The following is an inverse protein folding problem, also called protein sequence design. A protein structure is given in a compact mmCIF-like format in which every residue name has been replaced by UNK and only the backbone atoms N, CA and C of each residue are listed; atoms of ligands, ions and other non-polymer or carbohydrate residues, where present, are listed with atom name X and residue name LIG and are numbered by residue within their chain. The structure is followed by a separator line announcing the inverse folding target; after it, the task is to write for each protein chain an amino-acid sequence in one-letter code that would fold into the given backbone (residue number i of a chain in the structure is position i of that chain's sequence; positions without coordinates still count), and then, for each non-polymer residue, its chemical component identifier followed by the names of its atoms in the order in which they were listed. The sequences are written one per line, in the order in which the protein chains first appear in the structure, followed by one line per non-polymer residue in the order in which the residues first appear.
data_IF_430340088752
#
_entry.id   IF_430340088752
#
_cell.length_a   1.000
_cell.length_b   1.000
_cell.length_c   1.000
_cell.angle_alpha   90.00
_cell.angle_beta   90.00
_cell.angle_gamma   90.00
#
_symmetry.space_group_name_H-M   'P 1'
#
loop_
_entity.id
_entity.type
_entity.pdbx_description
1 polymer ?
#
# COMPACT_ATOMS: atom_id res chain seq x y z
N UNK A 1 3.64 5.86 14.93
CA UNK A 1 5.35 4.86 14.67
C UNK A 1 5.70 5.99 13.52
N UNK A 2 5.63 6.43 12.86
CA UNK A 2 6.10 7.00 11.36
C UNK A 2 6.66 8.50 11.74
N UNK A 3 5.69 9.24 12.97
CA UNK A 3 6.62 10.37 13.44
C UNK A 3 8.09 10.44 14.54
N UNK A 4 7.82 9.32 14.95
CA UNK A 4 9.17 8.53 15.91
C UNK A 4 10.63 8.41 15.03
N UNK A 5 10.32 7.77 13.44
CA UNK A 5 11.38 7.04 12.79
C UNK A 5 11.30 7.96 11.39
N UNK A 6 11.57 9.28 11.35
CA UNK A 6 11.22 9.96 10.50
C UNK A 6 12.26 9.56 9.24
N UNK A 7 13.70 9.54 10.34
CA UNK A 7 14.75 9.44 9.56
C UNK A 7 15.53 8.16 9.45
N UNK A 8 14.48 6.84 9.46
CA UNK A 8 14.98 5.50 9.42
C UNK A 8 14.18 4.84 8.35
N UNK A 9 14.91 3.65 7.87
CA UNK A 9 13.99 3.08 6.99
C UNK A 9 13.23 1.90 7.62
N UNK A 10 11.81 2.19 7.71
CA UNK A 10 11.05 1.12 8.29
C UNK A 10 10.31 0.01 7.25
N UNK A 11 10.45 -1.06 7.59
CA UNK A 11 9.88 -2.09 6.89
C UNK A 11 9.12 -2.74 7.83
N UNK A 12 7.69 -2.80 7.54
CA UNK A 12 6.45 -3.18 8.17
C UNK A 12 6.08 -4.20 7.50
N UNK A 13 5.89 -5.74 8.27
CA UNK A 13 5.14 -6.69 7.80
C UNK A 13 3.78 -6.93 8.68
N UNK A 14 2.29 -6.60 8.06
CA UNK A 14 1.12 -6.48 8.73
C UNK A 14 0.36 -7.66 7.61
N UNK A 15 -0.52 -7.67 7.98
CA UNK A 15 -2.05 -8.59 7.72
C UNK A 15 -3.36 -7.53 7.64
N UNK A 16 -3.18 -6.36 8.21
CA UNK A 16 -3.75 -5.14 8.23
C UNK A 16 -3.52 -4.38 6.80
N UNK A 17 -4.63 -4.08 5.82
CA UNK A 17 -4.22 -3.29 4.80
C UNK A 17 -4.08 -1.56 4.84
N UNK A 18 -4.97 -1.44 5.93
CA UNK A 18 -4.95 0.10 6.81
C UNK A 18 -4.03 0.41 7.29
N UNK A 19 -2.83 -0.49 7.77
CA UNK A 19 -1.44 -0.22 8.45
C UNK A 19 -0.56 0.05 7.18
N UNK A 20 -0.64 -0.77 5.83
CA UNK A 20 0.39 -0.29 5.00
C UNK A 20 0.20 0.29 3.96
N UNK A 21 -1.35 1.13 3.86
CA UNK A 21 -1.71 1.53 2.09
C UNK A 21 -0.98 2.92 2.12
N UNK A 22 -0.50 3.79 3.55
CA UNK A 22 -0.02 4.70 3.48
C UNK A 22 1.41 4.61 3.59
N UNK A 23 2.42 3.19 3.32
CA UNK A 23 3.66 2.94 2.97
C UNK A 23 4.40 3.99 1.51
N UNK A 24 5.40 4.42 1.49
CA UNK A 24 5.65 4.54 0.20
C UNK A 24 5.83 3.70 -0.91
N UNK A 25 6.31 2.79 -0.19
CA UNK A 25 6.21 0.99 -1.17
C UNK A 25 5.73 -0.22 -0.77
N UNK A 26 5.19 -0.88 -1.98
CA UNK A 26 4.32 -2.21 -1.16
C UNK A 26 5.14 -3.27 -2.04
N UNK A 27 5.52 -4.19 -1.37
CA UNK A 27 6.45 -5.29 -1.81
C UNK A 27 5.80 -6.71 -1.34
N UNK A 28 4.93 -7.31 -2.68
CA UNK A 28 3.99 -8.64 -2.78
C UNK A 28 4.91 -9.52 -2.57
N UNK A 29 4.78 -10.88 -1.98
CA UNK A 29 6.13 -11.56 -1.61
C UNK A 29 5.17 -13.11 -1.72
N UNK A 30 5.30 -14.18 -3.18
CA UNK A 30 4.94 -15.57 -3.01
C UNK A 30 5.91 -16.37 -2.86
N UNK A 31 5.91 -17.41 -2.61
CA UNK A 31 6.75 -18.56 -2.78
C UNK A 31 8.04 -17.71 -2.87
N UNK A 32 8.99 -17.26 -1.54
CA UNK A 32 9.65 -17.07 -1.99
C UNK A 32 10.39 -15.53 -3.10
N UNK A 33 9.18 -15.34 -3.94
CA UNK A 33 9.57 -14.28 -4.69
C UNK A 33 8.95 -13.21 -5.03
N UNK A 34 9.52 -12.02 -5.18
CA UNK A 34 8.95 -11.14 -5.06
C UNK A 34 7.92 -10.66 -6.66
N UNK A 35 6.64 -10.89 -6.41
CA UNK A 35 5.61 -10.58 -7.33
C UNK A 35 5.64 -8.86 -7.50
N UNK A 36 5.51 -7.94 -6.68
CA UNK A 36 5.22 -6.63 -7.27
C UNK A 36 6.22 -6.03 -6.12
N UNK A 37 6.78 -4.57 -6.61
CA UNK A 37 7.18 -3.69 -5.50
C UNK A 37 7.01 -2.08 -6.07
N UNK A 38 5.84 -1.39 -5.70
CA UNK A 38 5.25 -0.26 -6.38
C UNK A 38 5.07 0.56 -5.47
N UNK A 39 4.21 1.72 -5.81
CA UNK A 39 3.51 2.28 -4.84
C UNK A 39 2.32 1.98 -4.58
N UNK A 40 1.87 1.86 -3.15
CA UNK A 40 0.29 1.42 -2.53
C UNK A 40 -0.82 1.97 -4.27
N UNK A 41 -1.09 3.07 -4.24
CA UNK A 41 -1.39 4.09 -5.30
C UNK A 41 -1.45 3.14 -6.93
N UNK A 42 0.10 3.31 -7.20
CA UNK A 42 0.03 2.41 -8.53
C UNK A 42 -0.21 1.43 -8.74
N UNK A 43 0.18 0.02 -7.75
CA UNK A 43 -0.43 -1.15 -7.41
C UNK A 43 -1.91 -1.41 -7.78
N UNK A 44 -2.62 -0.26 -7.02
CA UNK A 44 -4.32 -0.28 -6.86
C UNK A 44 -4.59 0.54 -8.04
N UNK A 45 -3.59 1.16 -8.94
CA UNK A 45 -4.47 1.45 -10.10
C UNK A 45 -4.32 0.02 -11.31
N UNK A 46 -3.66 -0.69 -11.25
CA UNK A 46 -3.52 -1.61 -12.13
C UNK A 46 -4.90 -2.78 -11.51
N UNK A 47 -5.46 -3.19 -12.19
CA UNK A 47 -6.99 -4.36 -11.48
C UNK A 47 -5.69 -5.44 -11.84
N UNK A 48 -4.88 -5.71 -12.19
CA UNK A 48 -4.10 -6.87 -12.34
C UNK A 48 -3.52 -7.22 -11.58
N UNK A 49 -3.14 -6.45 -10.36
CA UNK A 49 -2.05 -6.38 -9.87
C UNK A 49 -2.56 -7.37 -8.62
N UNK A 50 -1.84 -8.04 -7.91
CA UNK A 50 -2.13 -9.20 -7.13
C UNK A 50 -2.70 -8.10 -5.46
N UNK A 51 -1.80 -7.15 -5.29
CA UNK A 51 -1.91 -6.06 -4.30
C UNK A 51 -3.44 -5.32 -4.14
N UNK A 52 -3.87 -5.27 -5.67
CA UNK A 52 -5.49 -4.85 -6.12
C UNK A 52 -6.65 -5.98 -5.66
N UNK A 53 -6.01 -7.05 -6.02
CA UNK A 53 -7.14 -7.85 -5.42
C UNK A 53 -6.86 -8.89 -4.67
N UNK A 54 -5.90 -8.47 -3.58
CA UNK A 54 -5.80 -8.26 -1.90
C UNK A 54 -6.64 -7.79 -1.32
N UNK A 55 -6.86 -5.93 -1.92
CA UNK A 55 -7.56 -5.46 -1.43
C UNK A 55 -8.75 -4.99 -2.25
N UNK A 56 -9.78 -5.68 -3.03
CA UNK A 56 -10.87 -5.81 -3.58
C UNK A 56 -11.48 -7.01 -2.64
N UNK A 57 -10.75 -8.02 -2.01
CA UNK A 57 -11.66 -9.10 -0.90
C UNK A 57 -11.74 -8.03 0.08
N UNK A 58 -11.49 -7.33 0.52
CA UNK A 58 -11.86 -6.56 1.51
C UNK A 58 -13.34 -6.10 1.66
N UNK A 59 -14.28 -5.89 0.38
CA UNK A 59 -16.05 -5.31 0.52
C UNK A 59 -15.57 -4.39 -0.42
N UNK A 60 -16.58 -3.56 -1.13
CA UNK A 60 -16.57 -2.27 -1.90
C UNK A 60 -16.30 -1.14 -0.96
N UNK A 61 -16.85 -1.14 0.42
CA UNK A 61 -17.18 0.27 0.60
C UNK A 61 -15.13 0.35 1.43
N UNK A 62 -14.71 -1.17 1.88
CA UNK A 62 -13.15 -0.84 2.78
C UNK A 62 -12.74 -0.16 1.10
N UNK A 63 -12.55 -1.26 0.30
CA UNK A 63 -11.49 -1.09 -0.94
C UNK A 63 -11.64 0.34 -1.59
N UNK A 64 -12.71 1.05 -1.64
CA UNK A 64 -12.85 2.56 -1.78
C UNK A 64 -12.76 3.00 -0.62
N UNK A 65 -12.26 3.10 0.12
CA UNK A 65 -12.01 3.94 1.68
C UNK A 65 -10.01 3.69 1.81
N UNK A 66 -9.73 2.58 1.29
CA UNK A 66 -8.40 2.08 1.06
C UNK A 66 -7.36 2.72 -0.22
N UNK A 67 -8.38 2.83 -1.10
CA UNK A 67 -7.95 3.80 -2.72
C UNK A 67 -7.78 4.90 -2.33
N UNK A 68 -9.01 5.44 -1.65
CA UNK A 68 -8.85 7.16 -1.06
C UNK A 68 -7.75 7.33 -0.40
N UNK A 69 -7.19 6.44 0.15
CA UNK A 69 -6.26 7.03 1.33
C UNK A 69 -4.87 6.63 0.87
N UNK A 70 -4.82 5.35 -0.48
CA UNK A 70 -3.38 5.45 -1.12
C UNK A 70 -3.41 6.69 -2.10
N UNK A 71 -4.41 7.44 -2.28
CA UNK A 71 -4.37 8.70 -3.37
C UNK A 71 -3.97 9.52 -2.77
N UNK A 72 -4.54 9.91 -1.53
CA UNK A 72 -4.09 11.19 -0.73
C UNK A 72 -2.82 11.14 0.12
N UNK A 73 -2.58 9.79 0.60
CA UNK A 73 -0.94 9.67 0.40
C UNK A 73 0.23 9.65 -0.72
N UNK A 74 -0.39 9.31 -1.98
CA UNK A 74 0.67 9.58 -3.03
C UNK A 74 0.37 11.19 -3.35
N UNK A 75 -0.56 11.58 -3.61
CA UNK A 75 -0.33 13.18 -3.70
C UNK A 75 0.25 14.23 -2.32
N UNK A 76 0.19 13.61 -1.20
CA UNK A 76 0.46 14.21 -0.28
C UNK A 76 2.04 14.43 -0.24
N UNK A 77 3.10 13.30 -0.86
CA UNK A 77 4.33 13.09 -0.94
C UNK A 77 4.70 13.75 -2.01
N UNK A 78 3.67 14.38 -3.19
CA UNK A 78 4.24 14.47 -4.15
C UNK A 78 4.81 16.60 -4.52
N UNK A 79 3.86 17.19 -2.96
CA UNK A 79 3.47 18.18 -2.85
C UNK A 79 5.41 19.16 -1.77
N UNK A 80 6.07 17.61 -1.57
CA UNK A 80 7.24 17.85 -0.52
C UNK A 80 8.62 17.62 -1.21
#
# INVERSE_FOLDING_TARGET
IRRKFINCTVLTIAHRLRTIIDSDKILVLSHGQVMEFASPYELLSDEQSYFAQLVSQTGDRETSHLIQQAKTAAMARHSQ
#
